data_IF_241566001466
#
_entry.id   IF_241566001466
#
_cell.length_a   1.000
_cell.length_b   1.000
_cell.length_c   1.000
_cell.angle_alpha   90.00
_cell.angle_beta   90.00
_cell.angle_gamma   90.00
#
_symmetry.space_group_name_H-M   'P 1'
#
loop_
_entity.id
_entity.type
_entity.pdbx_description
1 polymer ?
#
# COMPACT_ATOMS: atom_id res chain seq x y z
N UNK A 1 -15.34 -20.57 6.42
CA UNK A 1 -14.37 -20.20 5.58
C UNK A 1 -14.02 -18.87 5.09
N UNK A 2 -12.71 -18.29 5.31
CA UNK A 2 -13.12 -16.77 5.04
C UNK A 2 -12.31 -16.42 4.18
N UNK A 3 -13.44 -15.32 2.64
CA UNK A 3 -13.43 -15.50 1.54
C UNK A 3 -12.28 -14.65 0.82
N UNK A 4 -11.91 -13.46 2.07
CA UNK A 4 -10.59 -12.40 1.76
C UNK A 4 -11.20 -11.57 2.68
N UNK A 5 -9.83 -10.41 2.43
CA UNK A 5 -10.03 -9.30 3.60
C UNK A 5 -9.76 -8.21 2.23
N UNK A 6 -10.79 -6.94 3.22
CA UNK A 6 -10.77 -5.59 2.09
C UNK A 6 -10.37 -4.64 3.10
N UNK A 7 -9.79 -3.63 3.00
CA UNK A 7 -9.19 -2.65 3.44
C UNK A 7 -9.16 -1.34 2.60
N UNK A 8 -9.24 -0.08 3.31
CA UNK A 8 -9.61 0.60 3.01
C UNK A 8 -8.15 1.35 2.20
N UNK A 9 -6.96 1.64 2.30
CA UNK A 9 -5.91 2.01 1.79
C UNK A 9 -4.79 0.84 1.78
N UNK A 10 -3.97 0.39 0.29
CA UNK A 10 -2.63 -0.42 0.67
C UNK A 10 -2.06 0.96 0.06
N UNK A 11 -0.92 0.91 1.44
CA UNK A 11 0.08 1.81 1.58
C UNK A 11 1.08 1.00 0.77
N UNK A 12 1.13 0.28 0.37
CA UNK A 12 2.35 -0.19 -0.56
C UNK A 12 3.60 -0.17 0.09
N UNK A 13 4.01 -0.51 1.07
CA UNK A 13 5.15 -0.50 2.24
C UNK A 13 5.55 -1.55 2.29
N UNK A 14 6.87 -1.55 2.85
CA UNK A 14 7.47 -2.67 3.84
C UNK A 14 6.93 -2.94 4.90
N UNK A 15 6.64 -4.28 5.10
CA UNK A 15 6.36 -4.20 6.75
C UNK A 15 7.38 -4.75 7.98
N UNK A 16 7.71 -5.48 8.36
CA UNK A 16 8.73 -5.64 9.47
C UNK A 16 10.00 -6.77 8.43
N UNK A 17 9.71 -6.86 7.74
CA UNK A 17 10.29 -7.32 6.14
C UNK A 17 10.51 -6.41 4.95
N UNK A 18 11.04 -7.26 4.04
CA UNK A 18 10.97 -7.12 2.58
C UNK A 18 9.43 -6.94 1.89
N UNK A 19 8.45 -7.49 2.64
CA UNK A 19 7.07 -7.95 1.67
C UNK A 19 6.52 -6.26 2.86
N UNK A 20 5.33 -6.45 2.13
CA UNK A 20 4.29 -5.56 2.61
C UNK A 20 3.39 -6.46 3.66
N UNK A 21 2.61 -5.74 4.38
CA UNK A 21 1.73 -6.20 5.63
C UNK A 21 0.71 -7.17 4.35
N UNK A 22 0.34 -6.65 3.37
CA UNK A 22 -1.01 -7.57 2.29
C UNK A 22 0.57 -8.81 2.02
N UNK A 23 0.86 -8.55 1.24
CA UNK A 23 1.96 -9.19 0.83
C UNK A 23 2.20 -10.43 2.17
N UNK A 24 2.66 -10.54 3.30
CA UNK A 24 2.72 -11.39 4.48
C UNK A 24 1.48 -12.09 4.45
N UNK A 25 0.26 -11.28 4.52
CA UNK A 25 -0.88 -12.36 4.43
C UNK A 25 -1.52 -13.06 3.34
N UNK A 26 -0.97 -12.98 2.31
CA UNK A 26 -1.22 -13.78 0.91
C UNK A 26 -0.34 -15.12 0.96
N UNK A 27 1.12 -14.62 1.39
CA UNK A 27 2.01 -15.46 1.25
C UNK A 27 2.06 -16.88 2.84
N UNK A 28 1.39 -16.06 4.01
CA UNK A 28 1.41 -17.00 5.27
C UNK A 28 0.17 -17.56 5.29
N UNK A 29 -0.98 -16.71 4.95
CA UNK A 29 -2.32 -17.39 4.54
C UNK A 29 -3.47 -17.70 3.63
N UNK A 30 -2.49 -17.48 2.33
CA UNK A 30 -3.19 -17.75 1.04
C UNK A 30 -4.90 -17.15 0.98
N UNK A 31 -4.47 -15.36 1.61
CA UNK A 31 -5.87 -14.94 1.38
C UNK A 31 -5.33 -13.72 0.73
N UNK A 32 -6.85 -13.76 -0.59
CA UNK A 32 -6.75 -12.73 -1.22
C UNK A 32 -7.41 -11.32 -0.55
N UNK A 33 -6.56 -9.99 -0.96
CA UNK A 33 -6.98 -9.19 -0.17
C UNK A 33 -7.52 -7.80 -1.64
N UNK A 34 -8.35 -7.44 -1.11
CA UNK A 34 -8.71 -6.24 -2.16
C UNK A 34 -8.46 -4.66 -1.41
N UNK A 35 -7.98 -3.98 -2.00
CA UNK A 35 -8.01 -2.15 -1.35
C UNK A 35 -9.04 -1.32 -1.87
N UNK A 36 -9.81 -0.27 -1.40
CA UNK A 36 -10.59 0.64 -2.01
C UNK A 36 -9.40 1.71 -2.83
N UNK A 37 -8.53 2.47 -2.42
CA UNK A 37 -6.99 2.67 -3.07
C UNK A 37 -6.02 2.42 -2.59
N UNK A 38 -4.97 2.75 -3.49
CA UNK A 38 -3.52 2.41 -2.96
C UNK A 38 -2.52 3.60 -3.28
N UNK A 39 -1.31 3.79 -2.90
CA UNK A 39 -0.55 4.77 -2.27
C UNK A 39 0.00 5.32 -3.78
N UNK A 40 -0.35 4.63 -5.21
CA UNK A 40 -0.11 4.77 -5.81
C UNK A 40 -1.20 5.80 -6.44
N UNK A 41 -2.83 5.36 -5.81
CA UNK A 41 -4.10 6.09 -6.21
C UNK A 41 -3.79 7.35 -5.29
N UNK A 42 -3.24 7.81 -4.10
CA UNK A 42 -2.68 8.72 -3.70
C UNK A 42 -2.00 9.65 -4.41
N UNK A 43 -1.00 8.80 -4.76
CA UNK A 43 0.32 9.52 -5.76
C UNK A 43 -0.50 10.55 -7.02
N UNK A 44 -1.86 9.62 -7.38
CA UNK A 44 -2.24 10.69 -8.85
C UNK A 44 -3.16 11.69 -8.42
N UNK A 45 -3.79 11.45 -7.08
CA UNK A 45 -4.93 12.07 -6.16
C UNK A 45 -3.82 13.82 -5.87
N UNK A 46 -2.66 13.22 -5.63
CA UNK A 46 -2.18 14.23 -5.27
C UNK A 46 -1.44 15.55 -6.01
N UNK A 47 -1.78 14.91 -7.53
CA UNK A 47 -0.79 15.95 -8.66
C UNK A 47 -0.61 17.08 -8.77
N UNK A 48 -1.76 17.84 -8.17
CA UNK A 48 -2.12 19.85 -8.28
C UNK A 48 -1.18 20.18 -6.79
N UNK A 49 -0.81 19.26 -5.77
CA UNK A 49 -0.30 19.66 -4.42
C UNK A 49 0.90 19.20 -4.48
N UNK A 50 1.68 20.24 -4.97
CA UNK A 50 3.55 19.58 -4.86
C UNK A 50 4.12 19.39 -3.81
N UNK A 51 3.71 20.12 -2.70
CA UNK A 51 4.51 20.20 -1.55
C UNK A 51 3.74 18.77 -0.79
N UNK A 52 2.74 18.23 -0.90
CA UNK A 52 2.55 17.05 -0.27
C UNK A 52 2.54 16.01 -1.35
N UNK A 53 2.40 15.86 -2.58
CA UNK A 53 3.22 15.21 -3.65
C UNK A 53 4.58 14.93 -3.35
N UNK A 54 5.47 15.76 -3.14
CA UNK A 54 7.09 15.56 -2.87
C UNK A 54 7.17 14.49 -1.63
N UNK A 55 6.68 14.87 -0.56
CA UNK A 55 6.17 14.38 0.89
C UNK A 55 6.20 12.76 0.49
N UNK A 56 4.74 12.73 -0.34
CA UNK A 56 4.35 10.59 -0.04
C UNK A 56 5.20 9.96 -1.16
N UNK A 57 5.55 10.64 -2.51
CA UNK A 57 7.40 10.33 -3.03
C UNK A 57 8.38 9.81 -2.50
N UNK A 58 8.97 10.97 -1.82
CA UNK A 58 9.51 10.47 -0.82
C UNK A 58 9.51 9.55 0.38
N UNK A 59 8.73 9.28 0.82
CA UNK A 59 8.26 8.48 1.92
C UNK A 59 7.70 6.57 1.16
N UNK A 60 7.39 6.80 -0.30
CA UNK A 60 7.59 5.94 -1.57
C UNK A 60 8.62 5.44 -1.47
N UNK A 61 9.83 6.30 -1.75
CA UNK A 61 10.81 5.86 -2.52
C UNK A 61 11.88 5.46 -0.97
N UNK A 62 11.76 5.50 0.15
CA UNK A 62 12.33 4.99 1.71
C UNK A 62 11.71 3.88 2.06
N UNK A 63 10.39 3.63 1.67
CA UNK A 63 9.80 2.65 2.09
C UNK A 63 8.59 1.61 1.37
N UNK A 64 8.93 2.03 0.26
CA UNK A 64 8.15 1.53 -0.99
C UNK A 64 8.60 -0.34 -0.77
N UNK A 65 7.49 -1.42 -1.51
CA UNK A 65 7.49 -2.49 -1.90
C UNK A 65 7.67 -2.44 -3.24
#
# INVERSE_FOLDING_TARGET
QVAGIAVALDRQEKGQGELSAIGELQKQFGLQTVAIASLDDLIRFLADDEEKLKKVQNYKKQYGV
#
